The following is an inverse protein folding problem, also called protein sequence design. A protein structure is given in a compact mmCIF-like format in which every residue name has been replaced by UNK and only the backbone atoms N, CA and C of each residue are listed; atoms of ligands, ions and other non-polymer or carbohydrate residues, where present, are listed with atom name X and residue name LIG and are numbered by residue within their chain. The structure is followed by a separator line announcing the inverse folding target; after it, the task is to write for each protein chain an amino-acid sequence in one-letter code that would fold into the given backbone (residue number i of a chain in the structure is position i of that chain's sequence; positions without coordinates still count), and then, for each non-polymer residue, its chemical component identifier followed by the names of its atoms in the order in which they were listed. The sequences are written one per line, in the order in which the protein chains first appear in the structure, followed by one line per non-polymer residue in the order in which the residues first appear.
data_IF_725714188646
#
_entry.id   IF_725714188646
#
_cell.length_a   1.000
_cell.length_b   1.000
_cell.length_c   1.000
_cell.angle_alpha   90.00
_cell.angle_beta   90.00
_cell.angle_gamma   90.00
#
_symmetry.space_group_name_H-M   'P 1'
#
loop_
_entity.id
_entity.type
_entity.pdbx_description
1 polymer ?
#
# COMPACT_ATOMS: atom_id res chain seq x y z
N UNK A 1 -39.72 -12.83 -66.16
CA UNK A 1 -40.00 -12.12 -65.36
C UNK A 1 -39.25 -13.02 -64.09
N UNK A 2 -38.12 -13.07 -63.75
CA UNK A 2 -37.43 -13.50 -62.75
C UNK A 2 -36.40 -12.64 -61.96
N UNK A 3 -36.26 -11.49 -62.12
CA UNK A 3 -35.35 -10.91 -61.04
C UNK A 3 -35.45 -10.48 -59.67
N UNK A 4 -36.80 -10.74 -59.20
CA UNK A 4 -37.25 -9.55 -57.74
C UNK A 4 -36.78 -10.59 -56.55
N UNK A 5 -36.58 -11.91 -56.66
CA UNK A 5 -36.19 -12.72 -56.21
C UNK A 5 -34.79 -12.92 -55.53
N UNK A 6 -33.57 -12.22 -56.27
CA UNK A 6 -32.16 -12.42 -55.78
C UNK A 6 -31.57 -11.32 -55.19
N UNK A 7 -33.01 -9.91 -55.01
CA UNK A 7 -33.01 -8.43 -53.93
C UNK A 7 -33.25 -8.72 -53.06
N UNK A 8 -34.30 -9.47 -52.71
CA UNK A 8 -34.83 -9.44 -51.19
C UNK A 8 -33.76 -10.79 -50.43
N UNK A 9 -33.05 -11.67 -51.02
CA UNK A 9 -32.30 -12.59 -50.43
C UNK A 9 -31.26 -11.39 -50.34
N UNK A 10 -30.51 -11.16 -50.85
CA UNK A 10 -29.61 -10.23 -50.88
C UNK A 10 -29.28 -9.26 -49.43
N UNK A 11 -30.82 -8.67 -49.16
CA UNK A 11 -31.25 -7.46 -48.23
C UNK A 11 -31.42 -7.96 -47.19
N UNK A 12 -32.07 -9.55 -46.99
CA UNK A 12 -32.15 -10.17 -45.86
C UNK A 12 -30.57 -10.51 -45.05
N UNK A 13 -29.93 -10.80 -46.06
CA UNK A 13 -28.60 -11.30 -45.77
C UNK A 13 -27.70 -10.19 -45.20
N UNK A 14 -28.02 -9.27 -45.73
CA UNK A 14 -27.68 -8.05 -45.22
C UNK A 14 -28.24 -7.21 -43.63
N UNK A 15 -29.42 -7.66 -43.53
CA UNK A 15 -29.84 -7.46 -42.34
C UNK A 15 -29.55 -8.26 -41.10
N UNK A 16 -29.41 -9.22 -41.50
CA UNK A 16 -28.99 -10.58 -40.72
C UNK A 16 -27.64 -10.21 -40.26
N UNK A 17 -26.57 -9.95 -41.06
CA UNK A 17 -25.12 -9.46 -40.84
C UNK A 17 -24.98 -8.11 -39.86
N UNK A 18 -25.70 -7.10 -39.90
CA UNK A 18 -25.66 -6.23 -38.90
C UNK A 18 -26.66 -6.42 -37.77
N UNK A 19 -27.37 -7.63 -37.76
CA UNK A 19 -28.24 -8.00 -36.70
C UNK A 19 -27.05 -8.58 -35.82
N UNK A 20 -26.07 -9.19 -36.19
CA UNK A 20 -25.47 -10.53 -35.56
C UNK A 20 -23.73 -9.47 -35.15
N UNK A 21 -23.52 -8.04 -35.87
CA UNK A 21 -22.18 -7.58 -35.29
C UNK A 21 -22.40 -6.38 -34.43
N UNK A 22 -23.49 -6.75 -33.13
CA UNK A 22 -22.81 -6.32 -32.07
C UNK A 22 -21.48 -6.02 -31.89
N UNK A 23 -20.86 -5.22 -32.22
CA UNK A 23 -19.60 -5.25 -31.41
C UNK A 23 -19.98 -5.90 -30.08
N UNK A 24 -18.83 -6.80 -29.51
CA UNK A 24 -18.80 -7.57 -28.24
C UNK A 24 -18.12 -6.05 -27.73
N UNK A 25 -18.71 -5.63 -27.30
CA UNK A 25 -18.05 -4.88 -25.77
C UNK A 25 -17.08 -5.64 -25.34
N UNK A 26 -15.74 -4.97 -25.51
CA UNK A 26 -14.24 -6.22 -25.15
C UNK A 26 -14.59 -6.33 -22.90
N UNK A 27 -14.65 -7.99 -23.50
CA UNK A 27 -14.46 -9.03 -21.94
C UNK A 27 -13.39 -7.93 -21.22
N UNK A 28 -13.59 -6.78 -20.79
CA UNK A 28 -12.59 -6.62 -20.36
C UNK A 28 -12.44 -6.90 -18.83
N UNK A 29 -11.54 -7.99 -18.44
CA UNK A 29 -11.50 -8.88 -16.94
C UNK A 29 -11.08 -7.80 -15.65
N UNK A 30 -11.87 -7.77 -14.60
CA UNK A 30 -11.18 -7.36 -13.49
C UNK A 30 -9.92 -7.35 -12.99
N UNK A 31 -8.80 -6.49 -13.79
CA UNK A 31 -7.46 -7.44 -13.24
C UNK A 31 -6.98 -6.97 -11.45
N UNK A 32 -6.31 -7.61 -11.22
CA UNK A 32 -4.82 -7.58 -10.27
C UNK A 32 -3.98 -7.58 -9.96
N UNK A 33 -3.65 -6.35 -9.86
CA UNK A 33 -1.85 -6.03 -10.10
C UNK A 33 -1.52 -6.31 -8.38
N UNK A 34 -0.67 -6.94 -8.67
CA UNK A 34 0.76 -7.09 -7.04
C UNK A 34 1.65 -6.46 -7.42
N UNK A 35 1.92 -5.56 -5.90
CA UNK A 35 2.79 -4.97 -5.92
C UNK A 35 3.63 -4.96 -4.84
N UNK A 36 5.05 -4.78 -4.86
CA UNK A 36 5.97 -5.42 -4.04
C UNK A 36 5.93 -4.38 -3.10
N UNK A 37 6.42 -4.27 -1.69
CA UNK A 37 6.82 -3.68 -0.25
C UNK A 37 7.89 -2.77 -0.10
N UNK A 38 9.18 -3.27 -1.09
CA UNK A 38 10.26 -2.61 -1.34
C UNK A 38 10.00 -0.78 -1.70
N UNK A 39 9.17 -0.61 -2.49
CA UNK A 39 8.85 0.86 -2.83
C UNK A 39 8.22 1.97 -1.55
N UNK A 40 7.89 0.72 -0.55
CA UNK A 40 6.88 1.13 0.61
C UNK A 40 7.78 0.98 2.26
N UNK A 41 8.80 1.87 2.35
CA UNK A 41 10.02 0.85 3.45
C UNK A 41 9.19 2.07 4.65
N UNK A 42 9.16 1.57 6.30
CA UNK A 42 9.32 2.34 7.04
C UNK A 42 10.81 3.20 7.40
N UNK A 43 10.72 4.19 7.29
CA UNK A 43 12.48 4.79 7.50
C UNK A 43 12.50 4.53 8.93
N UNK A 44 13.36 4.23 10.10
CA UNK A 44 14.06 4.71 10.68
C UNK A 44 14.92 5.12 11.05
N UNK A 45 15.08 6.69 11.35
CA UNK A 45 15.68 7.56 11.43
C UNK A 45 16.02 7.85 13.53
N UNK A 46 17.59 7.48 13.62
CA UNK A 46 18.51 7.72 14.52
C UNK A 46 19.44 8.47 14.72
N UNK A 47 19.93 9.01 15.18
CA UNK A 47 21.67 9.51 15.87
C UNK A 47 21.68 8.43 16.39
N UNK A 48 23.72 8.28 16.04
CA UNK A 48 24.18 7.09 16.24
C UNK A 48 24.38 6.67 17.69
N UNK A 49 24.51 7.70 18.23
CA UNK A 49 24.60 7.71 20.13
C UNK A 49 23.19 8.54 20.49
N UNK A 50 22.57 7.43 20.72
CA UNK A 50 21.44 7.57 21.90
C UNK A 50 21.22 7.63 23.26
N UNK A 51 20.56 8.29 23.89
CA UNK A 51 20.25 8.83 25.33
C UNK A 51 19.13 9.09 25.76
N UNK A 52 18.35 8.70 27.15
CA UNK A 52 17.27 8.68 27.42
C UNK A 52 16.81 9.58 27.06
N UNK A 53 15.29 9.59 26.51
CA UNK A 53 14.73 10.49 26.03
C UNK A 53 15.00 11.25 24.72
N UNK A 54 15.73 10.81 24.21
CA UNK A 54 15.88 10.96 22.84
C UNK A 54 14.69 10.49 22.34
N UNK A 55 14.71 10.99 20.75
CA UNK A 55 13.90 10.46 19.85
C UNK A 55 13.68 10.01 19.15
N UNK A 56 13.33 8.46 18.31
CA UNK A 56 13.54 7.81 17.28
C UNK A 56 12.43 8.22 16.00
N UNK A 57 13.02 8.39 14.87
CA UNK A 57 11.60 8.56 14.28
C UNK A 57 11.57 7.74 13.21
N UNK A 58 10.07 7.45 13.23
CA UNK A 58 9.67 6.79 12.04
C UNK A 58 9.32 7.48 11.36
N UNK A 59 9.27 6.79 9.63
CA UNK A 59 8.15 7.37 8.65
C UNK A 59 8.18 6.70 7.33
N UNK A 60 6.91 6.74 7.25
CA UNK A 60 6.37 5.94 5.94
C UNK A 60 6.02 6.93 4.95
N UNK A 61 6.17 6.39 3.36
CA UNK A 61 5.19 7.08 2.44
C UNK A 61 4.83 6.23 1.62
N UNK A 62 3.45 6.63 0.97
CA UNK A 62 3.21 5.86 -0.09
C UNK A 62 2.82 6.53 -0.87
N UNK A 63 3.71 6.37 -2.19
CA UNK A 63 3.45 7.63 -3.56
C UNK A 63 2.22 7.12 -4.13
N UNK A 64 1.89 7.94 -4.92
CA UNK A 64 0.35 7.86 -6.32
C UNK A 64 1.41 6.79 -7.01
N UNK A 65 2.59 6.54 -7.04
CA UNK A 65 3.32 5.97 -8.16
C UNK A 65 3.52 4.32 -7.88
N UNK A 66 3.66 3.53 -8.12
CA UNK A 66 3.79 2.16 -7.43
C UNK A 66 4.14 1.12 -8.60
N UNK A 67 5.54 0.38 -8.28
CA UNK A 67 6.18 -0.56 -9.18
C UNK A 67 5.51 -2.42 -8.89
N UNK A 68 5.05 -2.71 -9.57
CA UNK A 68 4.32 -4.47 -9.44
C UNK A 68 5.45 -5.11 -9.29
N UNK A 69 5.91 -6.67 -9.11
CA UNK A 69 6.38 -7.42 -9.25
C UNK A 69 7.19 -7.71 -10.51
N UNK A 70 6.99 -7.54 -11.69
CA UNK A 70 7.09 -7.34 -13.17
C UNK A 70 8.08 -5.73 -13.27
N UNK A 71 7.93 -5.00 -12.08
CA UNK A 71 8.76 -3.87 -12.25
C UNK A 71 7.68 -2.83 -13.04
N UNK A 72 6.92 -3.19 -13.64
CA UNK A 72 5.91 -2.36 -14.28
C UNK A 72 5.17 -0.79 -13.16
N UNK A 73 5.21 0.03 -13.90
CA UNK A 73 4.50 1.44 -13.23
C UNK A 73 3.14 1.60 -13.20
N UNK A 74 2.94 1.69 -11.80
CA UNK A 74 1.39 1.94 -11.57
C UNK A 74 0.96 3.35 -11.11
N UNK A 75 -0.04 3.98 -11.91
CA UNK A 75 -0.36 5.29 -11.16
C UNK A 75 -1.26 4.94 -10.36
N UNK A 76 -1.55 5.36 -9.30
CA UNK A 76 -2.78 4.99 -8.15
C UNK A 76 -3.36 6.57 -7.55
N UNK A 77 -5.04 6.34 -7.49
CA UNK A 77 -5.79 7.21 -7.02
C UNK A 77 -5.96 7.35 -5.60
N UNK A 78 -4.88 7.83 -4.39
CA UNK A 78 -5.21 8.29 -3.59
C UNK A 78 -5.99 9.07 -3.10
N UNK A 79 -7.01 8.68 -2.60
CA UNK A 79 -8.46 9.21 -1.81
C UNK A 79 -7.85 9.58 -0.28
N UNK A 80 -8.69 10.89 0.24
CA UNK A 80 -8.35 10.86 1.85
C UNK A 80 -8.88 9.44 2.74
N UNK A 81 -9.60 8.85 2.37
CA UNK A 81 -10.53 7.75 2.79
C UNK A 81 -9.13 6.08 2.68
N UNK A 82 -8.45 5.88 1.98
CA UNK A 82 -7.83 5.37 1.73
C UNK A 82 -6.88 4.99 3.52
N UNK A 83 -7.25 3.71 3.98
CA UNK A 83 -6.82 3.60 5.42
C UNK A 83 -5.64 2.04 5.31
N UNK A 84 -4.15 2.61 5.25
CA UNK A 84 -3.14 1.85 6.10
C UNK A 84 -2.60 1.59 7.11
N UNK A 85 -2.43 0.43 8.17
CA UNK A 85 -2.39 0.35 9.31
C UNK A 85 -0.95 -0.26 9.11
N UNK A 86 0.49 0.19 9.17
CA UNK A 86 1.84 -0.55 9.36
C UNK A 86 1.77 -1.06 11.37
N UNK A 87 1.60 -2.22 11.63
CA UNK A 87 2.16 -2.75 12.75
C UNK A 87 3.70 -2.95 12.78
N UNK A 88 4.00 -2.73 13.93
CA UNK A 88 5.20 -1.92 14.52
C UNK A 88 5.31 -2.36 15.78
N UNK A 89 6.12 -4.00 15.95
CA UNK A 89 6.52 -4.27 17.31
C UNK A 89 7.81 -4.17 17.76
N UNK A 90 8.07 -3.45 19.37
CA UNK A 90 8.65 -2.90 19.49
C UNK A 90 9.15 -3.85 21.07
N UNK A 91 10.27 -3.99 21.51
CA UNK A 91 10.86 -4.60 22.33
C UNK A 91 12.55 -4.22 22.92
N UNK A 92 12.45 -4.41 24.36
CA UNK A 92 13.60 -4.16 25.16
C UNK A 92 13.88 -5.38 25.45
N UNK A 93 15.17 -5.67 25.55
CA UNK A 93 16.11 -6.46 26.18
C UNK A 93 16.29 -6.42 27.92
N UNK A 94 16.20 -7.22 28.71
CA UNK A 94 15.66 -7.47 30.06
C UNK A 94 17.64 -8.20 30.37
N UNK A 95 17.54 -8.24 31.50
CA UNK A 95 18.58 -8.77 32.37
C UNK A 95 18.87 -10.38 31.91
N UNK A 96 17.57 -10.55 31.56
CA UNK A 96 18.17 -12.37 31.22
C UNK A 96 18.56 -12.53 30.03
N UNK A 97 19.11 -11.58 29.25
CA UNK A 97 19.76 -11.19 27.91
C UNK A 97 17.95 -11.85 26.62
N UNK A 98 17.03 -11.57 27.16
CA UNK A 98 15.92 -12.01 26.38
C UNK A 98 14.85 -10.14 25.86
N UNK A 99 14.48 -10.20 25.08
CA UNK A 99 13.74 -9.51 24.52
C UNK A 99 11.79 -9.55 25.07
N UNK A 100 11.58 -8.41 25.81
CA UNK A 100 10.34 -8.37 25.90
C UNK A 100 9.06 -7.32 24.84
N UNK A 101 8.10 -7.23 24.97
CA UNK A 101 7.43 -6.19 24.63
C UNK A 101 6.95 -5.26 25.09
N UNK A 102 7.76 -4.16 24.67
CA UNK A 102 7.09 -2.46 25.13
C UNK A 102 6.11 -1.81 24.95
N UNK A 103 5.22 -1.27 25.44
CA UNK A 103 4.28 0.05 24.86
C UNK A 103 5.50 1.22 25.40
N UNK A 104 5.22 1.96 24.32
CA UNK A 104 5.29 3.39 24.49
C UNK A 104 4.19 3.92 24.68
N UNK A 105 3.43 3.67 24.59
CA UNK A 105 1.83 4.56 25.75
C UNK A 105 1.81 6.14 25.22
N UNK A 106 1.88 7.35 25.99
CA UNK A 106 1.53 8.31 25.61
C UNK A 106 3.30 9.29 25.15
N UNK A 107 4.35 8.15 25.51
CA UNK A 107 5.62 8.40 24.91
C UNK A 107 5.68 8.73 23.24
N UNK A 108 4.75 8.91 22.64
CA UNK A 108 5.03 8.72 21.17
C UNK A 108 4.39 10.49 20.57
N UNK A 109 5.15 11.03 19.66
CA UNK A 109 4.88 11.83 19.33
C UNK A 109 4.46 11.87 17.54
N UNK A 110 3.23 12.39 17.45
CA UNK A 110 2.51 12.39 15.87
C UNK A 110 3.03 13.62 15.32
N UNK A 111 3.55 14.01 14.15
CA UNK A 111 3.56 15.30 13.57
C UNK A 111 2.60 15.38 12.23
N UNK A 112 2.42 14.40 11.47
CA UNK A 112 1.56 13.85 10.45
C UNK A 112 1.34 12.74 11.09
N UNK A 113 -0.20 11.95 10.35
CA UNK A 113 -0.26 10.56 10.66
C UNK A 113 -1.13 10.73 12.02
N UNK A 114 -1.90 9.67 11.96
CA UNK A 114 -2.22 8.89 13.50
C UNK A 114 -1.39 8.26 14.04
N UNK A 115 -1.28 7.67 15.76
CA UNK A 115 -0.25 6.75 16.29
C UNK A 115 -0.89 6.85 16.90
N UNK A 116 -1.66 5.04 16.73
CA UNK A 116 -1.76 4.09 17.97
C UNK A 116 -0.96 3.29 18.76
N UNK A 117 -0.95 3.40 19.99
CA UNK A 117 -0.09 2.05 20.84
C UNK A 117 -1.06 1.29 21.93
N UNK A 118 -0.34 0.05 21.58
CA UNK A 118 -0.74 -1.21 22.21
C UNK A 118 0.49 -1.89 22.93
N UNK A 119 0.32 -2.97 23.83
CA UNK A 119 1.38 -4.15 24.49
C UNK A 119 1.91 -4.11 23.40
N UNK A 120 3.04 -3.63 23.39
CA UNK A 120 4.45 -4.57 22.20
C UNK A 120 3.88 -3.71 20.94
N UNK A 121 3.41 -3.02 20.89
CA UNK A 121 2.88 -2.61 19.16
C UNK A 121 2.57 -0.99 19.16
N UNK A 122 2.76 -0.57 17.97
CA UNK A 122 2.71 0.69 17.08
C UNK A 122 2.15 0.64 16.27
N UNK A 123 0.96 1.05 15.79
CA UNK A 123 0.25 1.46 14.75
C UNK A 123 0.29 3.32 14.00
N UNK A 124 0.80 3.13 12.63
CA UNK A 124 1.37 4.21 12.46
C UNK A 124 -0.04 3.86 10.60
N UNK A 125 -1.40 5.30 11.59
CA UNK A 125 -2.19 5.55 10.58
C UNK A 125 -1.89 6.63 10.08
N UNK A 126 -1.38 6.35 8.43
CA UNK A 126 -1.67 7.03 7.68
C UNK A 126 -2.10 8.37 7.37
N UNK A 127 -2.07 9.77 6.42
CA UNK A 127 -2.76 10.55 5.97
C UNK A 127 -2.56 10.98 4.91
N UNK A 128 -3.87 11.55 4.01
CA UNK A 128 -3.55 12.04 2.82
C UNK A 128 -2.45 13.29 2.41
N UNK A 129 -1.32 13.21 1.84
CA UNK A 129 -0.58 14.67 1.82
C UNK A 129 -0.83 15.06 0.11
N UNK A 130 -1.86 16.04 0.00
CA UNK A 130 -2.29 16.68 -1.63
C UNK A 130 -1.03 17.21 -2.01
N UNK A 131 0.23 17.70 -1.64
CA UNK A 131 1.27 18.04 -1.71
C UNK A 131 2.11 17.32 -2.69
N UNK A 132 2.33 16.49 -2.30
CA UNK A 132 3.01 14.71 -2.95
C UNK A 132 2.00 13.76 -3.26
N UNK A 133 1.18 14.21 -3.21
CA UNK A 133 0.10 13.00 -3.38
C UNK A 133 0.28 11.87 -3.41
N UNK A 134 0.61 11.79 -1.63
CA UNK A 134 1.40 10.35 -0.93
C UNK A 134 0.23 10.22 0.16
N UNK A 135 -0.14 8.83 1.01
CA UNK A 135 -0.31 8.60 1.96
C UNK A 135 1.03 8.71 2.64
N UNK A 136 1.24 9.86 3.77
CA UNK A 136 2.18 9.47 4.46
C UNK A 136 1.88 9.48 6.23
N UNK A 137 2.71 8.97 6.87
CA UNK A 137 3.00 8.97 8.55
C UNK A 137 4.02 9.58 8.69
N UNK A 138 4.33 10.48 10.05
CA UNK A 138 5.73 10.68 10.67
C UNK A 138 5.75 10.41 12.07
N UNK A 139 5.94 9.49 13.13
CA UNK A 139 5.73 9.88 14.21
C UNK A 139 7.23 9.87 15.23
N UNK A 140 7.23 10.31 16.27
CA UNK A 140 8.89 10.21 17.06
C UNK A 140 8.23 9.24 18.39
N UNK A 141 9.39 8.21 18.60
CA UNK A 141 9.45 7.27 19.96
C UNK A 141 9.94 7.76 20.54
N UNK A 142 9.27 8.28 22.06
CA UNK A 142 10.89 8.69 23.10
C UNK A 142 11.41 7.39 23.76
N UNK A 143 12.35 7.54 24.20
CA UNK A 143 13.21 6.10 24.52
C UNK A 143 12.89 6.24 25.92
N UNK A 144 12.00 6.15 26.64
CA UNK A 144 12.55 6.16 28.19
C UNK A 144 13.35 5.69 29.10
N UNK A 145 13.58 4.54 28.78
CA UNK A 145 14.56 3.73 29.66
C UNK A 145 15.72 3.38 28.89
N UNK A 146 17.16 3.51 29.41
CA UNK A 146 18.48 2.53 28.93
C UNK A 146 18.56 1.32 28.32
N UNK A 147 19.32 1.28 27.63
CA UNK A 147 19.26 -0.85 27.17
C UNK A 147 19.19 -1.08 25.74
N UNK A 148 19.22 -2.25 25.07
CA UNK A 148 19.02 -2.35 23.69
C UNK A 148 17.83 -2.45 23.64
N UNK A 149 17.05 -1.76 22.54
CA UNK A 149 16.15 -1.65 22.25
C UNK A 149 16.36 -2.86 20.84
N UNK A 150 15.08 -2.97 20.43
CA UNK A 150 14.36 -4.01 19.06
C UNK A 150 13.34 -3.52 18.33
N UNK A 151 13.27 -2.71 17.35
CA UNK A 151 11.70 -2.59 16.59
C UNK A 151 11.74 -3.58 15.36
N UNK A 152 11.12 -4.18 15.29
CA UNK A 152 10.37 -5.08 13.85
C UNK A 152 9.23 -4.61 13.45
N UNK A 153 9.62 -4.02 12.26
CA UNK A 153 8.65 -3.99 11.00
C UNK A 153 7.93 -4.82 10.54
N UNK A 154 6.70 -4.85 10.93
CA UNK A 154 5.61 -6.31 10.69
C UNK A 154 5.22 -6.17 9.29
N UNK A 155 4.35 -7.22 8.76
CA UNK A 155 3.79 -7.45 7.76
C UNK A 155 2.76 -5.94 7.50
N UNK A 156 2.89 -5.30 6.29
CA UNK A 156 1.62 -4.37 5.65
C UNK A 156 0.25 -5.01 4.95
N UNK A 157 -0.50 -4.59 5.67
CA UNK A 157 -1.85 -5.24 5.34
C UNK A 157 -2.69 -3.99 4.45
N UNK A 158 -2.58 -3.75 3.23
CA UNK A 158 -3.10 -2.70 2.59
C UNK A 158 -4.75 -3.62 2.28
N UNK A 159 -5.69 -2.39 2.52
CA UNK A 159 -6.95 -3.33 2.42
C UNK A 159 -7.67 -2.70 0.99
N UNK A 160 -6.76 -3.21 0.19
CA UNK A 160 -6.96 -3.01 -1.70
C UNK A 160 -7.05 -1.44 -1.42
N UNK A 161 -6.21 -1.39 -2.43
CA UNK A 161 -6.25 0.36 -2.91
C UNK A 161 -6.63 0.19 -4.47
N UNK A 162 -7.38 0.77 -4.59
CA UNK A 162 -8.35 1.08 -6.10
C UNK A 162 -7.39 1.96 -7.00
N UNK A 163 -6.82 1.71 -8.15
CA UNK A 163 -6.52 2.44 -9.40
C UNK A 163 -7.19 2.39 -10.94
N UNK A 164 -6.96 3.19 -11.40
CA UNK A 164 -7.82 3.61 -12.66
C UNK A 164 -6.28 3.28 -13.85
N UNK A 165 -6.26 2.13 -15.03
CA UNK A 165 -5.58 1.95 -15.91
C UNK A 165 -6.58 2.18 -17.01
N UNK A 166 -5.73 3.15 -17.95
CA UNK A 166 -6.47 3.26 -19.83
C UNK A 166 -6.23 2.05 -19.91
N UNK A 167 -6.74 0.74 -20.21
CA UNK A 167 -6.48 -0.37 -21.09
C UNK A 167 -7.38 -0.09 -22.76
N UNK A 168 -6.89 -0.04 -23.62
CA UNK A 168 -7.08 -0.28 -25.14
C UNK A 168 -8.84 -0.80 -24.92
N UNK A 169 -9.94 -0.72 -23.91
CA UNK A 169 -11.05 -0.96 -23.73
C UNK A 169 -11.60 0.49 -24.42
N UNK A 170 -13.07 0.24 -24.96
CA UNK A 170 -13.43 1.85 -24.89
C UNK A 170 -13.61 2.97 -23.55
N UNK A 171 -12.90 3.66 -23.46
CA UNK A 171 -13.10 4.98 -22.50
C UNK A 171 -13.68 4.25 -20.76
N UNK A 172 -13.55 3.21 -20.87
CA UNK A 172 -14.60 2.81 -19.72
C UNK A 172 -13.17 3.08 -18.72
N UNK A 173 -13.48 3.48 -17.23
CA UNK A 173 -12.82 3.42 -16.36
C UNK A 173 -12.55 2.15 -15.62
N UNK A 174 -12.08 1.52 -15.00
CA UNK A 174 -11.50 -0.27 -14.58
C UNK A 174 -11.02 0.63 -13.49
N UNK A 175 -12.00 0.25 -11.84
CA UNK A 175 -10.41 -0.04 -10.51
C UNK A 175 -10.36 -1.52 -10.67
N UNK A 176 -8.98 -1.19 -10.41
CA UNK A 176 -8.14 -2.29 -10.55
C UNK A 176 -7.76 -2.17 -8.91
N UNK A 177 -7.87 -3.89 -7.98
CA UNK A 177 -7.55 -3.33 -6.96
C UNK A 177 -6.19 -4.18 -6.77
N UNK A 178 -5.38 -2.71 -6.56
CA UNK A 178 -4.24 -3.64 -5.74
C UNK A 178 -3.94 -4.49 -4.68
N UNK A 179 -3.15 -5.31 -4.83
CA UNK A 179 -2.66 -6.51 -3.86
C UNK A 179 -1.16 -6.47 -3.56
N UNK A 180 -0.90 -6.63 -1.72
CA UNK A 180 0.99 -6.11 -2.17
C UNK A 180 0.89 -7.84 -1.91
N UNK A 181 2.28 -8.25 -2.35
CA UNK A 181 2.44 -9.84 -2.47
C UNK A 181 3.37 -9.85 -0.77
N UNK A 182 2.28 -10.35 0.26
CA UNK A 182 2.75 -10.52 1.57
C UNK A 182 3.69 -11.94 1.58
N UNK A 183 3.44 -12.73 0.15
CA UNK A 183 3.64 -14.04 0.23
C UNK A 183 5.04 -14.14 -0.02
N UNK A 184 5.99 -13.13 -0.82
CA UNK A 184 7.23 -12.85 -0.85
C UNK A 184 8.42 -12.32 -0.37
N UNK A 185 8.01 -11.31 0.21
CA UNK A 185 8.26 -10.28 1.25
C UNK A 185 7.92 -10.06 2.95
N UNK A 186 8.62 -11.11 3.35
CA UNK A 186 8.76 -10.71 5.09
C UNK A 186 9.29 -9.64 4.86
N UNK A 187 9.53 -8.26 4.73
CA UNK A 187 10.73 -7.33 4.56
C UNK A 187 10.27 -7.53 6.31
N UNK A 188 10.82 -8.17 6.98
CA UNK A 188 10.87 -7.95 8.76
C UNK A 188 12.10 -7.01 8.62
N UNK A 189 11.92 -5.84 8.72
CA UNK A 189 12.97 -4.55 9.04
C UNK A 189 13.49 -4.79 10.82
N UNK A 190 14.50 -5.44 10.99
CA UNK A 190 14.78 -5.49 12.63
C UNK A 190 15.52 -4.53 12.52
N UNK A 191 15.64 -3.52 13.68
CA UNK A 191 16.56 -2.26 14.09
C UNK A 191 16.58 -2.96 15.00
N UNK A 192 17.91 -2.36 15.96
CA UNK A 192 18.59 -2.45 17.12
C UNK A 192 18.93 -1.57 17.75
N UNK A 193 18.79 -0.87 18.74
CA UNK A 193 19.76 0.55 18.92
C UNK A 193 19.63 0.42 20.45
N UNK A 194 20.88 0.90 21.02
CA UNK A 194 21.36 0.79 22.60
C UNK A 194 20.90 2.50 22.78
N UNK A 195 20.29 3.16 23.98
CA UNK A 195 19.92 4.00 24.51
C UNK A 195 20.94 3.94 25.79
N UNK A 196 22.09 4.75 26.12
CA UNK A 196 22.88 5.28 27.21
C UNK A 196 21.99 6.14 28.21
#
# INVERSE_FOLDING_TARGET
MKKIHTYFLLCSIALISFATSCPQEPFCDNQTAIVTTESIAIKVTSNTNLSQNDTIWLSLEIPNTLKDINGAVHNIEINANSSIFPYIRTQLKNDFDTFSDINFGTHTVSTFGTVQTYDGNINLGLEYKKDSNSLYCKAGLILKEKGIYKINVGSFYPISMNYKEYVDCPKKTYNIPLTFNTQQNTNHQEYTFTVN
#
